data_IF_918598490349
#
_entry.id   IF_918598490349
#
_cell.length_a   1.000
_cell.length_b   1.000
_cell.length_c   1.000
_cell.angle_alpha   90.00
_cell.angle_beta   90.00
_cell.angle_gamma   90.00
#
_symmetry.space_group_name_H-M   'P 1'
#
loop_
_entity.id
_entity.type
_entity.pdbx_description
1 polymer ?
#
# COMPACT_ATOMS: atom_id res chain seq x y z
N UNK A 1 -28.57 -21.85 4.40
CA UNK A 1 -28.43 -21.31 2.82
C UNK A 1 -26.78 -21.56 2.02
N UNK A 2 -26.88 -22.78 1.42
CA UNK A 2 -25.54 -22.96 1.29
C UNK A 2 -24.81 -21.70 0.44
N UNK A 3 -24.09 -20.91 0.62
CA UNK A 3 -23.25 -20.14 -0.39
C UNK A 3 -22.62 -20.67 -0.79
N UNK A 4 -22.66 -21.47 -2.01
CA UNK A 4 -21.57 -21.93 -3.38
C UNK A 4 -20.54 -21.29 -3.89
N UNK A 5 -19.91 -20.38 -2.83
CA UNK A 5 -18.62 -19.55 -3.51
C UNK A 5 -17.53 -20.09 -3.70
N UNK A 6 -16.91 -20.77 -4.07
CA UNK A 6 -15.26 -21.21 -3.93
C UNK A 6 -13.88 -20.41 -4.54
N UNK A 7 -13.77 -19.84 -3.21
CA UNK A 7 -12.59 -18.63 -3.64
C UNK A 7 -11.11 -19.52 -3.76
N UNK A 8 -11.66 -20.99 -3.99
CA UNK A 8 -10.21 -22.14 -4.38
C UNK A 8 -10.43 -21.74 -5.60
N UNK A 9 -11.22 -21.90 -6.25
CA UNK A 9 -11.11 -21.53 -8.04
C UNK A 9 -9.86 -19.86 -7.95
N UNK A 10 -9.12 -19.06 -7.53
CA UNK A 10 -8.20 -18.36 -7.69
C UNK A 10 -6.97 -19.49 -7.30
N UNK A 11 -6.96 -20.48 -7.25
CA UNK A 11 -6.05 -21.22 -6.82
C UNK A 11 -5.95 -22.31 -8.04
N UNK A 12 -4.16 -22.26 -8.80
CA UNK A 12 -4.24 -22.94 -9.89
C UNK A 12 -4.62 -24.06 -9.57
N UNK A 13 -5.20 -25.21 -10.37
CA UNK A 13 -5.59 -26.80 -10.67
C UNK A 13 -4.56 -27.40 -9.95
N UNK A 14 -3.59 -27.53 -10.12
CA UNK A 14 -2.34 -28.45 -9.93
C UNK A 14 -2.13 -27.86 -8.19
N UNK A 15 -2.25 -26.85 -7.54
CA UNK A 15 -2.55 -26.69 -6.51
C UNK A 15 -3.37 -26.37 -5.27
N UNK A 16 -4.94 -26.74 -5.95
CA UNK A 16 -6.00 -26.61 -4.89
C UNK A 16 -5.69 -27.01 -3.29
N UNK A 17 -5.06 -27.65 -3.11
CA UNK A 17 -4.95 -28.04 -1.77
C UNK A 17 -3.84 -27.14 -1.20
N UNK A 18 -2.71 -27.49 -1.58
CA UNK A 18 -1.67 -27.13 -0.74
C UNK A 18 -0.35 -26.15 -2.27
N UNK A 19 -0.01 -25.26 -2.53
CA UNK A 19 0.69 -24.64 -3.63
C UNK A 19 2.61 -25.22 -3.20
N UNK A 20 3.54 -26.42 -4.02
CA UNK A 20 5.06 -26.31 -3.46
C UNK A 20 5.38 -24.95 -3.99
N UNK A 21 6.49 -24.75 -3.44
CA UNK A 21 7.29 -23.73 -3.03
C UNK A 21 8.51 -24.05 -3.31
N UNK A 22 9.43 -23.54 -4.91
CA UNK A 22 10.81 -24.16 -4.60
C UNK A 22 11.73 -22.69 -4.30
N UNK A 23 12.90 -23.04 -3.71
CA UNK A 23 13.63 -22.29 -2.89
C UNK A 23 15.16 -22.86 -3.46
N UNK A 24 15.01 -21.93 -4.66
CA UNK A 24 16.88 -22.39 -4.87
C UNK A 24 17.72 -21.35 -4.15
N UNK A 25 18.63 -21.26 -4.50
CA UNK A 25 20.16 -20.21 -3.88
C UNK A 25 19.58 -18.78 -4.03
N UNK A 26 18.24 -18.38 -4.00
CA UNK A 26 17.41 -17.58 -4.08
C UNK A 26 17.17 -16.78 -2.78
N UNK A 27 17.47 -15.51 -2.13
CA UNK A 27 16.90 -14.50 -1.14
C UNK A 27 15.08 -14.39 -1.59
N UNK A 28 14.40 -14.40 -0.43
CA UNK A 28 13.15 -14.02 -0.36
C UNK A 28 12.74 -13.25 1.07
N UNK A 29 11.81 -12.59 0.79
CA UNK A 29 11.35 -11.54 2.06
C UNK A 29 9.85 -11.94 1.45
N UNK A 30 9.00 -11.77 3.19
CA UNK A 30 7.46 -11.71 3.02
C UNK A 30 7.39 -11.39 3.77
N UNK A 31 5.91 -10.99 4.23
CA UNK A 31 5.05 -10.12 4.61
C UNK A 31 3.40 -10.44 4.82
N UNK A 32 2.76 -10.35 6.00
CA UNK A 32 1.60 -10.44 6.35
C UNK A 32 0.51 -9.20 6.82
N UNK A 33 -0.20 -9.40 6.45
CA UNK A 33 -1.43 -8.35 7.41
C UNK A 33 -2.92 -8.63 7.04
N UNK A 34 -3.39 -8.69 8.49
CA UNK A 34 -5.05 -8.39 8.26
C UNK A 34 -5.90 -7.02 8.46
N UNK A 35 -6.54 -6.98 7.67
CA UNK A 35 -7.67 -6.13 7.02
C UNK A 35 -9.28 -6.85 7.55
N UNK A 36 -9.35 -5.91 8.92
CA UNK A 36 -10.87 -6.45 9.62
C UNK A 36 -11.54 -5.33 10.11
N UNK A 37 -11.60 -4.50 9.40
CA UNK A 37 -12.31 -3.52 10.27
C UNK A 37 -12.45 -2.47 8.60
N UNK A 38 -12.40 -2.70 7.63
CA UNK A 38 -12.62 -2.22 6.03
C UNK A 38 -13.86 -2.29 5.23
N UNK A 39 -14.58 -1.63 4.88
CA UNK A 39 -15.97 -1.54 4.11
C UNK A 39 -15.78 -2.73 3.00
N UNK A 40 -16.30 -3.79 2.76
CA UNK A 40 -15.97 -4.30 1.44
C UNK A 40 -15.82 -3.36 0.23
N UNK A 41 -16.41 -2.60 -0.16
CA UNK A 41 -16.37 -1.51 -1.49
C UNK A 41 -16.44 -0.01 -0.80
N UNK A 42 -15.38 1.19 -1.26
CA UNK A 42 -15.54 2.36 -1.37
C UNK A 42 -15.19 3.11 -2.59
N UNK A 43 -15.46 4.40 -2.66
CA UNK A 43 -15.21 5.29 -3.98
C UNK A 43 -14.48 4.84 -4.72
N UNK A 44 -13.95 4.35 -5.60
CA UNK A 44 -12.37 4.04 -6.11
C UNK A 44 -11.97 3.02 -5.68
N UNK A 45 -12.06 2.07 -4.99
CA UNK A 45 -11.87 0.52 -4.23
C UNK A 45 -12.79 -0.04 -3.52
N UNK A 46 -12.11 -1.35 -3.38
CA UNK A 46 -12.60 -2.10 -2.42
C UNK A 46 -11.53 -3.07 -1.76
N UNK A 47 -11.80 -3.81 -1.01
CA UNK A 47 -10.86 -4.63 0.11
C UNK A 47 -10.42 -6.20 -0.66
N UNK A 48 -10.64 -6.21 -1.80
CA UNK A 48 -9.93 -7.45 -2.35
C UNK A 48 -8.84 -6.75 -2.89
N UNK A 49 -9.10 -5.50 -3.82
CA UNK A 49 -8.14 -4.97 -4.84
C UNK A 49 -6.94 -4.53 -3.57
N UNK A 50 -7.28 -3.37 -2.25
CA UNK A 50 -6.60 -3.25 -1.51
C UNK A 50 -5.97 -4.12 -0.47
N UNK A 51 -6.53 -5.46 -0.27
CA UNK A 51 -5.64 -5.90 0.29
C UNK A 51 -4.63 -6.75 -0.74
N UNK A 52 -4.64 -7.38 -1.43
CA UNK A 52 -3.56 -7.51 -2.63
C UNK A 52 -2.89 -6.45 -3.02
N UNK A 53 -3.29 -5.25 -3.26
CA UNK A 53 -1.54 -4.25 -3.62
C UNK A 53 -1.42 -3.88 -2.55
N UNK A 54 -1.82 -3.90 -1.16
CA UNK A 54 -0.98 -3.34 -0.48
C UNK A 54 0.30 -4.63 0.49
N UNK A 55 -0.31 -5.66 -0.16
CA UNK A 55 0.09 -7.18 0.02
C UNK A 55 2.14 -6.99 -0.70
N UNK A 56 1.60 -6.75 -1.91
CA UNK A 56 1.89 -6.11 -3.53
C UNK A 56 3.45 -5.50 -2.38
N UNK A 57 2.77 -4.48 -2.75
CA UNK A 57 3.33 -3.20 -2.46
C UNK A 57 4.02 -3.04 -0.92
N UNK A 58 4.41 -4.22 -0.09
CA UNK A 58 5.10 -4.50 1.28
C UNK A 58 6.40 -5.29 1.07
N UNK A 59 6.09 -6.13 -0.53
CA UNK A 59 7.31 -6.74 -0.97
C UNK A 59 8.10 -5.61 -1.78
N UNK A 60 7.11 -4.85 -2.74
CA UNK A 60 7.81 -3.95 -3.37
C UNK A 60 8.69 -2.79 -2.79
N UNK A 61 8.14 -2.67 -1.55
CA UNK A 61 9.22 -1.74 -0.53
C UNK A 61 10.11 -2.27 -0.28
N UNK A 62 10.83 -3.45 0.32
CA UNK A 62 11.97 -3.98 0.17
C UNK A 62 12.75 -4.17 -1.31
N UNK A 63 12.21 -3.80 -2.21
CA UNK A 63 12.73 -3.60 -3.94
C UNK A 63 12.39 -5.37 -4.64
N UNK A 64 11.64 -6.21 -3.88
CA UNK A 64 11.33 -7.39 -3.83
C UNK A 64 10.42 -7.70 -4.97
N UNK A 65 10.78 -8.21 -5.76
CA UNK A 65 9.46 -9.23 -6.99
C UNK A 65 8.05 -9.88 -6.39
N UNK A 66 7.00 -9.09 -6.40
CA UNK A 66 6.18 -10.35 -5.70
C UNK A 66 6.10 -11.56 -6.59
N UNK A 67 5.69 -12.84 -5.38
CA UNK A 67 5.31 -13.85 -6.65
C UNK A 67 3.73 -14.40 -5.97
N UNK A 68 4.12 -14.92 -4.79
CA UNK A 68 3.25 -15.56 -4.30
C UNK A 68 2.25 -14.96 -3.32
N UNK A 69 0.74 -15.31 -3.30
CA UNK A 69 -0.07 -14.42 -2.27
C UNK A 69 -1.19 -15.88 -1.68
N UNK A 70 -1.06 -15.85 -0.41
CA UNK A 70 -2.08 -16.70 0.22
C UNK A 70 -3.32 -15.58 1.23
N UNK A 71 -3.79 -16.15 1.52
CA UNK A 71 -5.48 -15.76 2.51
C UNK A 71 -6.34 -16.09 3.47
N UNK A 72 -6.53 -16.34 4.21
CA UNK A 72 -7.61 -16.73 5.00
C UNK A 72 -8.65 -15.62 5.24
N UNK A 73 -10.02 -16.02 5.07
CA UNK A 73 -11.14 -15.09 5.17
C UNK A 73 -11.82 -15.74 6.14
N UNK A 74 -12.35 -14.47 6.86
CA UNK A 74 -13.81 -14.87 7.77
C UNK A 74 -14.57 -13.70 7.49
N UNK A 75 -15.75 -14.93 7.23
CA UNK A 75 -16.96 -14.29 5.84
C UNK A 75 -18.54 -14.37 7.11
N UNK A 76 -18.88 -13.00 7.31
CA UNK A 76 -20.19 -13.13 7.80
C UNK A 76 -21.45 -13.64 7.70
N UNK A 77 -22.02 -14.57 7.77
CA UNK A 77 -23.07 -15.56 7.19
C UNK A 77 -24.47 -14.46 6.30
N UNK A 78 -24.56 -13.12 7.13
CA UNK A 78 -25.07 -12.23 6.29
C UNK A 78 -24.59 -11.71 4.95
N UNK A 79 -23.57 -11.42 5.11
CA UNK A 79 -22.87 -11.02 3.85
C UNK A 79 -23.47 -11.37 2.31
N UNK A 80 -24.04 -10.50 1.16
CA UNK A 80 -24.69 -10.63 0.46
C UNK A 80 -23.99 -11.72 -0.53
N UNK A 81 -24.54 -12.86 -1.07
CA UNK A 81 -23.39 -13.47 -2.30
C UNK A 81 -22.98 -12.76 -3.02
N UNK A 82 -23.52 -12.01 -3.94
CA UNK A 82 -23.45 -10.69 -5.22
C UNK A 82 -21.82 -9.71 -4.63
N UNK A 83 -21.79 -9.45 -3.12
CA UNK A 83 -20.52 -8.63 -2.72
C UNK A 83 -19.25 -9.83 -2.60
N UNK A 84 -19.82 -10.86 -2.11
CA UNK A 84 -18.35 -12.23 -2.25
C UNK A 84 -17.97 -12.51 -3.56
N UNK A 85 -18.93 -12.24 -4.42
CA UNK A 85 -18.56 -12.02 -6.04
C UNK A 85 -17.92 -11.26 -6.30
N UNK A 86 -17.83 -10.18 -5.96
CA UNK A 86 -17.52 -8.88 -6.51
C UNK A 86 -16.07 -8.73 -5.53
N UNK A 87 -16.13 -9.29 -4.49
CA UNK A 87 -14.57 -8.94 -3.86
C UNK A 87 -13.58 -10.21 -4.53
N UNK A 88 -14.13 -11.46 -4.77
CA UNK A 88 -13.51 -12.90 -5.11
C UNK A 88 -12.55 -12.07 -6.20
N UNK A 89 -13.67 -11.70 -7.68
CA UNK A 89 -13.50 -11.26 -8.55
C UNK A 89 -12.37 -9.99 -8.70
N UNK A 90 -12.49 -9.37 -7.49
CA UNK A 90 -11.42 -7.84 -7.49
C UNK A 90 -9.85 -8.42 -6.86
N UNK A 91 -10.25 -9.33 -6.06
CA UNK A 91 -9.15 -10.15 -5.62
C UNK A 91 -8.27 -10.83 -6.72
N UNK A 92 -9.04 -11.62 -7.62
CA UNK A 92 -8.63 -11.67 -8.91
C UNK A 92 -7.59 -11.06 -9.96
N UNK A 93 -8.26 -9.80 -10.10
CA UNK A 93 -7.88 -8.74 -11.21
C UNK A 93 -6.47 -7.91 -10.40
N UNK A 94 -6.86 -8.04 -9.07
CA UNK A 94 -5.09 -7.23 -8.31
C UNK A 94 -4.45 -8.58 -8.01
N UNK A 95 -4.56 -9.44 -8.27
CA UNK A 95 -3.52 -10.61 -8.86
C UNK A 95 -2.80 -10.38 -9.53
N UNK A 96 -3.88 -10.20 -10.74
CA UNK A 96 -3.04 -10.32 -12.14
C UNK A 96 -2.51 -8.67 -12.38
N UNK A 97 -2.53 -7.88 -11.70
CA UNK A 97 -1.99 -6.50 -12.14
C UNK A 97 -0.57 -6.65 -11.11
N UNK A 98 -0.82 -7.25 -9.93
CA UNK A 98 0.86 -7.40 -9.25
C UNK A 98 1.35 -8.69 -9.50
N UNK A 99 0.93 -9.21 -10.47
CA UNK A 99 1.85 -10.79 -11.09
C UNK A 99 2.14 -11.50 -10.15
N UNK A 100 1.17 -11.60 -9.28
CA UNK A 100 1.34 -12.62 -8.05
C UNK A 100 0.33 -13.69 -8.05
N UNK A 101 0.92 -14.93 -8.34
CA UNK A 101 -0.09 -16.18 -7.82
C UNK A 101 -0.75 -16.73 -6.45
N UNK A 102 -1.90 -16.51 -6.47
CA UNK A 102 -2.35 -16.92 -5.52
C UNK A 102 -2.39 -18.95 -5.41
N UNK A 103 -1.64 -19.08 -4.36
CA UNK A 103 -1.28 -20.33 -4.03
C UNK A 103 -2.40 -21.10 -2.91
N UNK A 104 -2.75 -20.46 -1.90
CA UNK A 104 -3.76 -21.25 -0.76
C UNK A 104 -4.51 -20.03 -0.96
N UNK A 105 -5.57 -20.07 -0.44
CA UNK A 105 -6.92 -19.49 0.29
C UNK A 105 -7.70 -20.49 1.03
N UNK A 106 -8.03 -20.12 2.27
CA UNK A 106 -9.08 -20.55 2.64
C UNK A 106 -10.49 -19.85 2.81
N UNK A 107 -11.01 -19.91 3.73
CA UNK A 107 -12.63 -19.37 4.08
C UNK A 107 -13.35 -20.05 5.47
N UNK A 108 -13.77 -18.77 5.97
CA UNK A 108 -14.35 -19.73 7.49
C UNK A 108 -15.64 -18.69 7.42
N UNK A 109 -17.11 -19.32 7.70
CA UNK A 109 -18.10 -18.55 8.10
C UNK A 109 -18.28 -18.41 9.28
N UNK A 110 -19.16 -17.25 10.12
CA UNK A 110 -19.37 -17.10 10.94
C UNK A 110 -20.81 -16.23 11.03
N UNK A 111 -21.52 -16.54 12.26
CA UNK A 111 -22.73 -16.37 12.25
C UNK A 111 -22.04 -14.63 13.46
N UNK A 112 -21.43 -14.40 14.17
CA UNK A 112 -20.81 -13.11 14.38
C UNK A 112 -19.61 -13.00 13.68
N UNK A 113 -19.84 -12.63 12.58
CA UNK A 113 -18.43 -12.25 11.73
C UNK A 113 -18.15 -10.88 11.94
N UNK A 114 -17.24 -10.27 10.94
CA UNK A 114 -17.02 -8.89 10.74
C UNK A 114 -17.37 -7.28 10.59
N UNK A 115 -16.92 -6.42 11.16
CA UNK A 115 -18.12 -5.70 11.21
C UNK A 115 -18.81 -5.18 9.40
N UNK A 116 -17.88 -5.37 8.78
CA UNK A 116 -18.29 -4.92 6.98
C UNK A 116 -18.48 -6.14 6.57
N UNK A 117 -18.57 -7.36 7.43
CA UNK A 117 -18.88 -8.71 6.47
C UNK A 117 -17.47 -9.71 6.09
N UNK A 118 -17.06 -8.94 5.69
CA UNK A 118 -15.20 -9.72 5.25
C UNK A 118 -14.11 -9.03 5.80
N UNK A 119 -13.33 -10.27 6.44
CA UNK A 119 -12.54 -9.71 7.16
C UNK A 119 -11.26 -11.04 6.29
N UNK A 120 -10.10 -10.18 6.03
CA UNK A 120 -8.75 -11.08 5.39
C UNK A 120 -7.75 -10.78 6.04
N UNK A 121 -6.78 -11.99 6.29
CA UNK A 121 -5.84 -12.46 6.56
C UNK A 121 -4.76 -12.44 5.23
N UNK A 122 -3.94 -11.90 4.58
CA UNK A 122 -3.12 -11.78 4.04
C UNK A 122 -1.56 -12.34 4.14
N UNK A 123 -0.87 -12.98 3.22
CA UNK A 123 0.23 -13.40 3.68
C UNK A 123 1.29 -13.27 2.00
N UNK A 124 2.39 -12.50 1.44
CA UNK A 124 2.92 -12.68 0.39
C UNK A 124 4.52 -13.41 0.58
N UNK A 125 5.03 -13.36 -0.16
CA UNK A 125 6.45 -14.03 -0.77
C UNK A 125 6.79 -13.19 -2.22
N UNK A 126 7.82 -12.51 -2.00
CA UNK A 126 8.78 -11.73 -2.91
C UNK A 126 10.08 -12.21 -2.97
N UNK A 127 10.62 -12.18 -4.04
CA UNK A 127 12.01 -12.67 -4.67
C UNK A 127 12.97 -11.51 -4.23
N UNK A 128 13.59 -11.41 -3.61
CA UNK A 128 14.50 -9.94 -3.49
C UNK A 128 15.99 -10.35 -4.89
N UNK A 129 16.02 -9.16 -5.26
CA UNK A 129 17.26 -9.16 -6.21
C UNK A 129 18.55 -9.11 -5.26
N UNK A 130 19.76 -9.30 -6.13
CA UNK A 130 21.31 -9.81 -5.53
C UNK A 130 21.70 -8.45 -5.19
N UNK A 131 22.15 -8.31 -4.08
CA UNK A 131 23.11 -7.22 -3.76
C UNK A 131 22.31 -6.16 -3.30
N UNK A 132 20.80 -5.90 -2.96
CA UNK A 132 20.16 -4.95 -3.03
C UNK A 132 20.18 -4.43 -1.66
N UNK A 133 20.94 -3.68 -1.08
CA UNK A 133 20.46 -3.10 0.39
C UNK A 133 19.82 -1.87 0.51
N UNK A 134 18.47 -1.75 0.57
CA UNK A 134 17.61 -0.32 1.17
C UNK A 134 17.04 -0.52 2.13
N UNK A 135 16.43 0.38 2.72
CA UNK A 135 16.15 0.59 4.37
C UNK A 135 16.38 1.95 4.90
N UNK A 136 15.70 2.21 6.37
CA UNK A 136 16.25 3.12 6.73
C UNK A 136 17.82 3.10 7.43
N UNK A 137 18.26 1.75 7.57
CA UNK A 137 20.04 2.19 7.59
C UNK A 137 20.74 2.61 6.66
N UNK A 138 20.26 2.52 5.78
CA UNK A 138 21.03 3.83 4.38
C UNK A 138 20.82 4.87 4.04
N UNK A 139 19.54 5.57 5.27
CA UNK A 139 19.41 7.07 5.02
C UNK A 139 20.40 7.77 5.66
N UNK A 140 21.10 8.79 4.78
CA UNK A 140 21.80 9.73 4.95
C UNK A 140 21.35 11.49 4.86
N UNK A 141 22.23 12.48 5.85
CA UNK A 141 21.90 13.52 5.82
C UNK A 141 21.91 13.84 4.32
N UNK A 142 21.00 15.19 3.95
CA UNK A 142 21.03 15.75 2.33
C UNK A 142 20.41 14.63 1.46
N UNK A 143 20.00 13.46 1.93
CA UNK A 143 19.13 13.12 0.62
C UNK A 143 17.32 13.26 0.93
N UNK A 144 17.05 13.20 -0.41
CA UNK A 144 15.40 13.92 -0.69
C UNK A 144 14.98 13.09 -0.75
N UNK A 145 13.56 13.67 -0.08
CA UNK A 145 12.04 12.61 -0.01
C UNK A 145 11.47 12.91 -0.71
N UNK A 146 11.09 11.91 -1.68
CA UNK A 146 9.78 12.12 -2.55
C UNK A 146 8.73 11.49 -2.22
N UNK A 147 7.62 12.06 -2.74
CA UNK A 147 6.42 11.32 -2.94
C UNK A 147 6.13 10.88 -4.39
N UNK A 148 5.02 10.07 -4.70
CA UNK A 148 4.66 9.50 -6.03
C UNK A 148 3.48 10.15 -6.46
N UNK A 149 2.79 10.90 -5.44
CA UNK A 149 1.21 11.02 -6.25
C UNK A 149 0.62 11.91 -4.95
N UNK A 150 -0.93 12.37 -4.83
CA UNK A 150 -1.51 12.77 -3.79
C UNK A 150 -1.60 11.59 -2.46
N UNK A 151 -1.04 12.15 -1.33
CA UNK A 151 -2.03 11.48 0.33
C UNK A 151 -3.11 12.09 0.36
N UNK A 152 -3.39 10.65 1.55
CA UNK A 152 -4.80 10.64 1.96
C UNK A 152 -6.15 10.59 1.23
N UNK A 153 -6.17 10.32 0.16
CA UNK A 153 -7.48 9.78 -0.31
C UNK A 153 -8.11 8.59 -0.12
N UNK A 154 -7.09 7.52 -0.01
CA UNK A 154 -7.62 5.89 1.12
C UNK A 154 -8.28 6.19 2.11
N UNK A 155 -7.84 7.26 3.01
CA UNK A 155 -8.61 7.36 4.58
C UNK A 155 -9.16 7.84 4.08
N UNK A 156 -10.03 9.09 3.54
CA UNK A 156 -10.88 9.83 3.35
C UNK A 156 -12.32 8.83 2.71
N UNK A 157 -11.57 8.12 1.47
CA UNK A 157 -12.70 7.52 0.70
C UNK A 157 -13.47 6.49 1.91
N UNK A 158 -12.39 5.52 3.11
CA UNK A 158 -12.63 4.54 3.76
C UNK A 158 -14.08 5.13 4.99
N UNK A 159 -13.42 6.46 5.52
CA UNK A 159 -14.13 7.13 6.47
C UNK A 159 -15.46 7.07 5.90
N UNK A 160 -15.94 7.70 4.55
CA UNK A 160 -16.96 7.85 4.01
C UNK A 160 -17.82 7.06 4.04
N UNK A 161 -16.81 5.64 3.27
CA UNK A 161 -17.73 4.43 3.13
C UNK A 161 -18.23 3.95 4.71
N UNK A 162 -17.20 4.20 5.54
CA UNK A 162 -18.19 3.73 7.07
C UNK A 162 -19.22 4.20 7.74
N UNK A 163 -19.83 6.19 6.93
CA UNK A 163 -20.79 6.23 7.46
C UNK A 163 -19.97 7.61 8.48
N UNK A 164 -18.61 7.56 8.94
CA UNK A 164 -17.81 8.33 9.54
C UNK A 164 -17.92 9.98 8.87
N UNK A 165 -18.54 10.15 7.89
CA UNK A 165 -17.97 11.29 6.86
C UNK A 165 -19.82 12.05 6.75
N UNK A 166 -19.66 13.65 6.80
CA UNK A 166 -20.83 14.68 7.09
C UNK A 166 -21.11 14.84 5.28
N UNK A 167 -20.41 14.70 4.69
CA UNK A 167 -20.68 15.48 3.25
C UNK A 167 -21.00 14.13 2.06
N UNK A 168 -22.18 14.21 1.69
CA UNK A 168 -22.44 13.16 0.54
C UNK A 168 -21.73 13.82 -1.11
N UNK A 169 -21.16 14.73 -0.68
CA UNK A 169 -20.38 15.34 -1.94
C UNK A 169 -19.16 15.81 -1.89
N UNK A 170 -18.36 14.96 -0.98
CA UNK A 170 -17.12 14.58 -1.11
C UNK A 170 -16.73 13.69 -2.42
N UNK A 171 -16.52 13.84 -3.80
CA UNK A 171 -16.23 12.66 -4.42
C UNK A 171 -14.89 12.19 -4.35
N UNK A 172 -14.51 11.71 -3.32
CA UNK A 172 -12.65 11.27 -3.21
C UNK A 172 -12.59 10.42 -3.57
N UNK A 173 -12.14 10.17 -4.65
CA UNK A 173 -11.59 8.75 -5.29
C UNK A 173 -10.52 7.84 -4.85
N UNK A 174 -10.28 7.41 -4.80
CA UNK A 174 -8.93 6.13 -3.74
C UNK A 174 -8.60 5.35 -5.54
N UNK A 175 -7.11 5.08 -5.24
CA UNK A 175 -6.73 4.29 -6.22
C UNK A 175 -5.58 3.06 -5.91
N UNK A 176 -6.03 2.21 -4.99
CA UNK A 176 -5.26 1.41 -3.96
C UNK A 176 -5.00 0.24 -5.37
N UNK A 177 -3.28 0.53 -6.21
CA UNK A 177 -3.04 -0.61 -7.08
C UNK A 177 -1.33 -0.83 -6.61
N UNK A 178 -1.03 -1.85 -7.33
CA UNK A 178 0.12 -2.53 -7.03
C UNK A 178 1.01 -1.46 -7.87
N UNK A 179 2.32 -1.03 -7.42
CA UNK A 179 3.01 -0.15 -7.61
C UNK A 179 4.60 -1.00 -8.37
N UNK A 180 4.25 -2.22 -8.86
CA UNK A 180 5.43 -3.00 -9.66
C UNK A 180 6.12 -2.38 -10.30
N UNK A 181 5.62 -1.59 -11.42
CA UNK A 181 6.25 -1.01 -12.83
C UNK A 181 7.13 0.34 -12.30
N UNK A 182 6.21 1.34 -11.09
CA UNK A 182 7.25 2.62 -10.53
C UNK A 182 8.29 2.06 -9.76
N UNK A 183 8.21 1.06 -9.23
CA UNK A 183 9.37 0.47 -8.05
C UNK A 183 10.42 -0.41 -9.33
N UNK A 184 10.14 -0.98 -9.79
CA UNK A 184 10.94 -1.77 -10.78
C UNK A 184 11.81 -0.80 -11.81
N UNK A 185 11.38 0.17 -12.37
CA UNK A 185 11.67 1.57 -13.12
C UNK A 185 12.43 2.46 -12.08
N UNK A 186 12.31 2.65 -10.87
CA UNK A 186 12.77 3.42 -10.03
C UNK A 186 14.37 2.76 -9.83
N UNK A 187 14.06 1.47 -9.36
CA UNK A 187 15.06 0.68 -8.56
C UNK A 187 16.41 0.62 -10.18
N UNK A 188 16.19 0.17 -11.49
CA UNK A 188 16.81 0.40 -12.29
C UNK A 188 17.48 2.40 -12.61
N UNK A 189 16.67 2.99 -12.61
CA UNK A 189 17.15 4.03 -12.83
C UNK A 189 17.63 4.80 -11.71
N UNK A 190 17.72 4.43 -10.47
CA UNK A 190 18.03 5.05 -9.27
C UNK A 190 18.67 3.76 -8.16
N UNK A 191 20.06 3.73 -8.74
CA UNK A 191 20.72 2.67 -7.64
C UNK A 191 21.08 2.90 -6.22
N UNK A 192 21.08 4.10 -6.38
CA UNK A 192 21.62 4.79 -5.11
C UNK A 192 20.51 5.10 -3.73
N UNK A 193 19.33 4.16 -4.27
CA UNK A 193 17.61 4.73 -3.06
C UNK A 193 18.12 4.12 -2.10
N UNK A 194 17.80 5.03 -0.96
CA UNK A 194 18.48 4.85 0.36
C UNK A 194 16.98 3.92 0.83
N UNK A 195 15.72 4.26 0.97
CA UNK A 195 14.49 3.82 1.26
C UNK A 195 13.12 3.99 0.09
N UNK A 196 12.51 2.53 0.79
CA UNK A 196 10.85 2.81 0.04
C UNK A 196 10.35 2.71 1.22
N UNK A 197 8.97 3.41 1.28
CA UNK A 197 8.09 3.45 2.48
C UNK A 197 6.95 3.51 2.07
N UNK A 198 5.34 3.04 2.83
CA UNK A 198 3.88 3.46 1.99
C UNK A 198 3.32 3.47 3.37
N UNK A 199 2.34 4.75 3.27
CA UNK A 199 1.67 5.47 4.01
C UNK A 199 0.38 5.21 4.63
N UNK A 200 0.40 3.29 4.03
CA UNK A 200 -0.88 2.74 3.89
C UNK A 200 -1.54 2.62 6.01
N UNK A 201 -0.79 3.12 7.05
CA UNK A 201 -1.16 3.17 8.46
C UNK A 201 -1.96 4.16 8.50
N UNK A 202 -2.77 4.12 9.67
CA UNK A 202 -4.11 4.96 10.16
C UNK A 202 -3.34 6.27 10.72
N UNK A 203 -1.96 7.00 10.46
CA UNK A 203 -1.12 7.98 10.28
C UNK A 203 -0.53 8.39 8.96
N UNK A 204 -0.97 7.32 8.41
CA UNK A 204 -0.83 7.86 6.79
C UNK A 204 1.23 8.26 6.55
N UNK A 205 1.21 9.62 5.87
CA UNK A 205 2.72 9.95 5.27
C UNK A 205 3.37 10.24 6.65
N UNK A 206 2.80 10.61 7.47
CA UNK A 206 3.51 11.27 8.97
C UNK A 206 4.34 10.12 9.92
N UNK A 207 3.25 9.38 10.03
CA UNK A 207 4.13 7.96 10.83
C UNK A 207 4.81 7.17 9.83
N UNK A 208 4.99 7.30 8.38
CA UNK A 208 5.64 6.60 7.53
C UNK A 208 7.08 7.07 7.58
N UNK A 209 7.28 8.37 8.02
CA UNK A 209 8.38 8.97 8.19
C UNK A 209 8.54 9.68 9.21
N UNK A 210 8.03 9.36 10.13
CA UNK A 210 8.19 9.53 11.63
C UNK A 210 9.06 8.19 11.55
N UNK A 211 8.67 6.97 11.56
CA UNK A 211 9.17 5.41 11.42
C UNK A 211 10.42 5.88 10.86
N UNK A 212 10.53 6.28 9.92
CA UNK A 212 11.75 6.74 9.11
C UNK A 212 13.28 7.34 9.72
N UNK A 213 12.53 8.20 10.21
CA UNK A 213 13.65 9.21 11.26
C UNK A 213 13.97 8.20 12.35
N UNK A 214 12.82 7.71 12.85
CA UNK A 214 13.64 6.98 14.23
C UNK A 214 14.65 5.79 13.91
N UNK A 215 14.25 5.05 12.84
CA UNK A 215 15.07 3.74 12.51
C UNK A 215 15.97 4.15 11.91
N UNK A 216 16.18 5.46 11.27
CA UNK A 216 17.84 5.75 10.70
C UNK A 216 18.82 6.96 11.59
N UNK A 217 18.30 7.36 12.80
CA UNK A 217 18.28 7.98 13.83
C UNK A 217 18.72 9.64 13.33
N UNK A 218 18.13 9.82 12.06
CA UNK A 218 17.66 11.01 11.00
C UNK A 218 16.49 11.84 11.51
N UNK A 219 16.67 13.05 11.14
CA UNK A 219 15.08 14.06 11.29
C UNK A 219 14.85 14.16 9.46
N UNK A 220 13.82 14.02 9.58
CA UNK A 220 12.87 14.63 8.01
C UNK A 220 12.13 16.07 8.20
N UNK A 221 12.39 16.65 7.50
CA UNK A 221 11.79 18.11 7.22
C UNK A 221 11.34 17.79 5.74
N UNK A 222 9.85 17.96 6.13
CA UNK A 222 8.75 18.21 4.85
C UNK A 222 8.62 19.93 4.53
N UNK A 223 8.29 19.76 3.49
CA UNK A 223 7.44 21.60 3.01
C UNK A 223 6.27 20.94 2.81
N UNK A 224 5.30 20.92 3.76
CA UNK A 224 3.66 20.80 3.73
C UNK A 224 2.79 21.43 2.55
N UNK A 225 3.79 22.60 1.71
CA UNK A 225 3.28 23.06 0.68
C UNK A 225 3.41 22.39 -0.69
N UNK A 226 4.40 21.47 -0.64
CA UNK A 226 4.92 20.82 -1.78
C UNK A 226 4.43 19.52 -1.76
N UNK A 227 3.93 18.89 -0.67
CA UNK A 227 2.91 17.62 -0.79
C UNK A 227 1.64 17.78 -1.61
N UNK A 228 1.77 16.83 -3.04
CA UNK A 228 0.30 17.01 -3.61
C UNK A 228 -0.66 16.35 -2.61
N UNK A 229 -2.00 17.38 -2.59
CA UNK A 229 -3.38 16.74 -1.62
C UNK A 229 -4.07 17.12 -3.16
N UNK A 230 -5.47 16.53 -3.04
CA UNK A 230 -6.31 16.36 -3.99
C UNK A 230 -7.26 17.40 -2.89
N UNK A 231 -8.17 18.98 -3.97
CA UNK A 231 -8.61 19.42 -3.13
C UNK A 231 -9.83 19.07 -2.54
N UNK A 232 -10.51 17.77 -3.33
CA UNK A 232 -11.65 17.10 -2.14
C UNK A 232 -11.25 16.81 -1.05
N UNK A 233 -9.73 16.03 -0.69
CA UNK A 233 -9.13 15.59 0.57
C UNK A 233 -9.11 16.61 1.21
N UNK A 234 -8.76 17.65 0.89
CA UNK A 234 -8.34 18.72 1.44
C UNK A 234 -8.91 19.87 1.77
N UNK A 235 -10.15 19.93 1.47
CA UNK A 235 -11.27 20.22 2.10
C UNK A 235 -12.10 19.28 2.88
N UNK A 236 -12.37 17.99 2.56
CA UNK A 236 -13.07 17.27 3.25
C UNK A 236 -12.16 17.19 4.98
N UNK A 237 -10.83 17.35 4.95
CA UNK A 237 -9.98 17.35 6.15
C UNK A 237 -10.21 18.48 6.82
N UNK A 238 -10.21 19.61 6.10
CA UNK A 238 -10.66 21.27 6.70
C UNK A 238 -11.89 21.52 7.46
N UNK A 239 -13.02 20.46 7.15
CA UNK A 239 -14.40 20.44 7.31
C UNK A 239 -14.34 19.82 8.71
N UNK A 240 -13.17 18.77 8.80
CA UNK A 240 -13.20 17.79 9.73
C UNK A 240 -12.41 18.08 11.17
N UNK A 241 -11.14 19.18 10.63
CA UNK A 241 -9.96 19.57 11.81
C UNK A 241 -9.13 18.42 11.60
N UNK A 242 -9.07 17.50 10.10
CA UNK A 242 -7.91 16.13 10.18
C UNK A 242 -6.82 17.12 9.55
N UNK A 243 -5.69 16.33 9.22
CA UNK A 243 -4.43 15.98 8.67
C UNK A 243 -4.69 15.27 6.89
N UNK A 244 -4.59 15.70 6.09
CA UNK A 244 -4.38 15.03 4.99
C UNK A 244 -3.06 14.16 5.50
N UNK A 245 -1.96 15.01 5.34
CA UNK A 245 -0.59 13.96 5.61
C UNK A 245 -0.59 13.10 6.66
N UNK A 246 -1.75 13.44 7.37
CA UNK A 246 -2.05 11.92 8.50
C UNK A 246 -3.03 11.15 8.31
N UNK A 247 -3.77 11.40 6.91
CA UNK A 247 -4.63 10.17 6.49
C UNK A 247 -4.13 9.30 5.69
N UNK A 248 -4.52 7.55 6.26
CA UNK A 248 -3.76 6.78 5.35
C UNK A 248 -4.00 6.72 3.77
N UNK A 249 -3.50 6.02 2.62
CA UNK A 249 -3.16 6.66 1.03
C UNK A 249 -2.76 5.18 0.91
N UNK A 250 -3.00 4.42 -0.41
CA UNK A 250 -3.10 3.52 -0.91
C UNK A 250 -2.58 3.86 -2.20
N UNK A 251 -1.59 2.96 -2.94
CA UNK A 251 -1.20 3.58 -4.04
C UNK A 251 -0.22 4.06 -4.27
N UNK A 252 0.66 4.80 -3.05
CA UNK A 252 1.81 5.67 -3.08
C UNK A 252 3.27 5.28 -2.22
N UNK A 253 3.77 5.55 -3.06
CA UNK A 253 5.21 5.56 -2.61
C UNK A 253 6.02 6.62 -2.18
N UNK A 254 6.95 6.45 -1.06
CA UNK A 254 7.73 7.32 -0.32
C UNK A 254 8.87 7.26 -0.72
N UNK A 255 10.26 7.43 -1.75
CA UNK A 255 11.06 7.04 -1.69
C UNK A 255 12.31 8.34 -0.99
N UNK A 256 13.06 7.57 -0.54
CA UNK A 256 14.73 8.64 -0.28
C UNK A 256 15.47 8.25 -1.09
N UNK A 257 16.28 9.35 -1.64
CA UNK A 257 17.47 9.16 -2.77
C UNK A 257 18.22 10.22 -2.12
N UNK A 258 19.40 9.89 -2.86
CA UNK A 258 20.56 10.79 -3.04
C UNK A 258 20.34 11.84 -3.47
N UNK A 259 20.86 13.39 -2.72
CA UNK A 259 20.44 14.55 -3.38
C UNK A 259 20.88 14.82 -5.44
N UNK A 260 22.05 13.65 -5.52
CA UNK A 260 22.51 13.72 -6.99
C UNK A 260 21.39 12.98 -8.04
N UNK A 261 20.59 12.08 -7.46
CA UNK A 261 19.98 11.41 -8.26
C UNK A 261 18.46 11.82 -8.05
N UNK A 262 18.17 12.88 -7.52
CA UNK A 262 16.59 13.21 -7.38
C UNK A 262 15.88 13.69 -8.45
N UNK A 263 16.75 14.14 -9.95
CA UNK A 263 15.94 14.15 -11.51
C UNK A 263 15.55 12.86 -11.89
N UNK A 264 16.57 11.67 -11.43
CA UNK A 264 16.67 10.80 -12.48
C UNK A 264 15.03 10.08 -11.48
N UNK A 265 15.17 9.90 -10.02
CA UNK A 265 14.23 9.13 -9.47
C UNK A 265 12.40 9.74 -9.50
N UNK A 266 12.55 11.12 -9.94
CA UNK A 266 11.23 11.68 -10.29
C UNK A 266 10.94 11.53 -11.37
N UNK A 267 12.14 11.41 -12.77
CA UNK A 267 11.49 11.14 -14.32
C UNK A 267 10.75 9.90 -14.21
N UNK A 268 11.69 8.91 -13.25
CA UNK A 268 11.74 7.33 -13.50
C UNK A 268 10.10 7.52 -12.60
N UNK A 269 9.36 7.60 -11.42
CA UNK A 269 8.23 7.72 -11.11
C UNK A 269 7.27 8.24 -11.90
N UNK A 270 7.51 9.19 -12.72
CA UNK A 270 6.64 9.84 -13.77
C UNK A 270 6.09 9.39 -14.89
N UNK A 271 7.13 8.14 -15.00
CA UNK A 271 6.52 7.84 -16.07
C UNK A 271 5.26 6.47 -15.84
N UNK A 272 5.31 6.26 -14.82
CA UNK A 272 3.99 5.42 -14.23
C UNK A 272 2.95 6.06 -14.40
N UNK A 273 1.83 5.59 -14.53
CA UNK A 273 0.38 5.58 -14.63
C UNK A 273 -0.27 6.86 -12.87
N UNK A 274 0.50 5.98 -12.10
CA UNK A 274 0.20 6.51 -10.46
C UNK A 274 1.09 7.37 -10.09
N UNK A 275 2.25 7.80 -11.21
CA UNK A 275 3.40 8.91 -10.40
C UNK A 275 3.51 10.41 -11.05
N UNK A 276 2.29 10.88 -12.06
CA UNK A 276 2.85 12.03 -12.64
C UNK A 276 2.47 13.38 -11.92
N UNK A 277 2.17 12.93 -10.67
CA UNK A 277 1.97 14.47 -9.37
C UNK A 277 3.36 14.13 -8.61
N UNK A 278 3.90 13.18 -8.98
CA UNK A 278 5.39 12.95 -7.90
C UNK A 278 6.00 14.41 -7.86
N UNK A 279 6.12 14.40 -6.31
CA UNK A 279 6.99 15.74 -5.95
C UNK A 279 8.33 15.51 -4.58
N UNK A 280 9.28 16.40 -4.60
CA UNK A 280 10.04 16.35 -3.64
C UNK A 280 9.34 17.12 -2.77
N UNK A 281 9.58 16.76 -1.51
CA UNK A 281 8.31 17.46 -0.43
C UNK A 281 9.59 17.36 0.32
N UNK A 282 10.85 17.44 0.73
CA UNK A 282 11.73 17.44 2.18
C UNK A 282 12.80 16.42 1.77
N UNK A 283 14.08 16.89 2.65
CA UNK A 283 15.04 16.87 3.06
C UNK A 283 15.35 15.40 4.24
N UNK A 284 15.74 15.13 4.15
CA UNK A 284 16.78 14.58 5.46
C UNK A 284 17.86 15.42 6.56
N UNK A 285 17.61 15.49 7.63
CA UNK A 285 18.75 16.63 8.39
C UNK A 285 19.61 15.19 9.55
N UNK A 286 20.49 15.58 9.78
CA UNK A 286 21.43 15.28 11.33
C UNK A 286 20.88 15.29 12.32
N UNK A 287 19.82 16.44 13.30
CA UNK A 287 19.39 16.34 14.39
C UNK A 287 18.26 17.58 14.27
N UNK A 288 16.72 17.17 15.18
CA UNK A 288 17.17 15.84 16.26
C UNK A 288 16.64 14.86 15.95
N UNK A 289 17.38 13.60 15.63
CA UNK A 289 17.57 12.28 15.58
C UNK A 289 15.92 12.24 15.85
N UNK A 290 15.12 11.26 15.04
CA UNK A 290 13.27 10.88 15.33
C UNK A 290 12.70 12.11 15.48
N UNK A 291 12.97 13.03 14.93
CA UNK A 291 11.85 14.67 14.81
C UNK A 291 11.32 14.38 13.09
N UNK A 292 10.11 14.36 12.95
CA UNK A 292 9.52 14.91 11.35
C UNK A 292 9.46 16.58 11.77
N UNK A 293 9.74 17.47 10.99
CA UNK A 293 9.27 18.87 10.83
C UNK A 293 8.51 18.81 9.76
N UNK A 294 7.30 19.71 9.83
CA UNK A 294 6.48 20.09 8.71
C UNK A 294 6.59 21.42 9.21
N UNK A 295 7.04 21.90 7.86
CA UNK A 295 7.19 23.96 7.61
C UNK A 295 5.85 23.91 7.05
#
# INVERSE_FOLDING_TARGET
MDKDIDFRSLVPDNYRHQGALDFNAAQYTATSHIYDDLPLSWQGGDLGMFAVSDIANRLLRRGATPRYFAADLIIDTDTPISELHRLRDSIRDALVQAEMECVSIHTSLSTRGPRYGVAISCFGLGLLPPDLDIGAACIEPDDIVLVSGPVGAHGVAVDIARGEGIDPVAEVVDHPVSLGDMVHALLRDTPGIRAMLLPTRAEGLMDSLRRAAKRSYMAVNVDRTLVPVDSAVADYCAARGLNPLAMPTAGVLVAIVPRSQTRAALDSIRRSAYGSMAAAIGTIEELPAGEVIIN
#
